data_IF_451931234208
#
_entry.id   IF_451931234208
#
_cell.length_a   1.000
_cell.length_b   1.000
_cell.length_c   1.000
_cell.angle_alpha   90.00
_cell.angle_beta   90.00
_cell.angle_gamma   90.00
#
_symmetry.space_group_name_H-M   'P 1'
#
loop_
_entity.id
_entity.type
_entity.pdbx_description
1 polymer ?
#
# COMPACT_ATOMS: atom_id res chain seq x y z
N UNK A 1 26.22 -14.14 8.85
CA UNK A 1 24.99 -13.59 7.87
C UNK A 1 24.31 -12.11 8.88
N UNK A 2 24.56 -11.64 8.25
CA UNK A 2 24.06 -9.73 8.93
C UNK A 2 22.18 -10.32 8.86
N UNK A 3 21.70 -10.28 10.05
CA UNK A 3 20.41 -10.58 10.53
C UNK A 3 19.49 -9.25 9.31
N UNK A 4 18.28 -10.20 9.04
CA UNK A 4 17.50 -9.07 7.93
C UNK A 4 16.97 -7.72 9.19
N UNK A 5 17.26 -6.49 8.67
CA UNK A 5 17.02 -5.49 9.40
C UNK A 5 14.90 -5.76 9.81
N UNK A 6 14.86 -5.51 11.31
CA UNK A 6 13.59 -5.08 11.56
C UNK A 6 12.79 -4.34 10.61
N UNK A 7 11.46 -3.77 10.14
CA UNK A 7 10.21 -2.91 9.65
C UNK A 7 10.72 -1.90 10.64
N UNK A 8 11.46 -0.39 9.15
CA UNK A 8 11.28 0.44 10.32
C UNK A 8 10.45 1.55 8.66
N UNK A 9 9.40 1.78 9.76
CA UNK A 9 8.49 3.17 9.11
C UNK A 9 9.45 3.85 7.90
N UNK A 10 10.48 4.50 9.03
CA UNK A 10 11.02 5.68 8.41
C UNK A 10 12.12 5.50 7.29
N UNK A 11 12.73 4.28 7.49
CA UNK A 11 13.15 3.63 6.28
C UNK A 11 12.64 3.59 4.98
N UNK A 12 11.36 3.00 4.98
CA UNK A 12 10.34 2.66 4.20
C UNK A 12 10.01 3.44 3.32
N UNK A 13 9.45 5.00 4.17
CA UNK A 13 8.71 6.16 3.22
C UNK A 13 10.07 6.78 2.56
N UNK A 14 11.48 6.73 3.37
CA UNK A 14 12.16 7.36 2.40
C UNK A 14 12.58 6.68 0.87
N UNK A 15 12.90 5.55 1.10
CA UNK A 15 13.00 4.62 0.07
C UNK A 15 11.89 5.05 -1.25
N UNK A 16 10.71 4.99 -0.89
CA UNK A 16 9.48 4.99 -1.75
C UNK A 16 9.14 6.54 -2.15
N UNK A 17 9.97 7.30 -1.16
CA UNK A 17 10.15 8.67 -1.71
C UNK A 17 11.07 9.04 -3.20
N UNK A 18 12.37 8.29 -2.75
CA UNK A 18 13.55 8.43 -3.39
C UNK A 18 12.81 7.71 -4.76
N UNK A 19 12.51 6.58 -4.83
CA UNK A 19 11.76 6.15 -6.14
C UNK A 19 11.36 6.80 -6.78
N UNK A 20 9.58 7.54 -6.35
CA UNK A 20 9.18 8.37 -6.98
C UNK A 20 9.92 9.76 -7.66
N UNK A 21 11.00 9.90 -6.67
CA UNK A 21 11.95 11.05 -7.40
C UNK A 21 12.44 10.91 -8.14
N UNK A 22 13.09 9.76 -8.16
CA UNK A 22 13.64 8.98 -9.66
C UNK A 22 12.85 8.88 -11.03
N UNK A 23 11.88 8.44 -10.78
CA UNK A 23 10.46 8.83 -12.09
C UNK A 23 10.59 9.75 -12.36
N UNK A 24 10.66 11.36 -11.52
CA UNK A 24 10.29 12.33 -11.83
C UNK A 24 11.40 12.82 -12.34
N UNK A 25 12.49 12.57 -12.24
CA UNK A 25 14.19 12.62 -12.84
C UNK A 25 14.39 12.23 -14.13
N UNK A 26 13.54 11.11 -14.26
CA UNK A 26 14.11 10.34 -15.59
C UNK A 26 12.75 10.79 -16.31
N UNK A 27 11.85 11.75 -16.09
CA UNK A 27 11.00 12.18 -17.08
C UNK A 27 9.13 11.87 -17.23
N UNK A 28 9.33 10.48 -16.20
CA UNK A 28 8.30 9.70 -16.41
C UNK A 28 7.01 10.58 -16.04
N UNK A 29 6.88 11.41 -15.22
CA UNK A 29 6.12 12.37 -14.23
C UNK A 29 6.32 13.80 -13.61
N UNK A 30 6.01 14.68 -13.46
CA UNK A 30 5.99 15.74 -12.71
C UNK A 30 5.89 15.67 -11.10
N UNK A 31 7.27 16.33 -10.76
CA UNK A 31 7.12 16.19 -8.78
C UNK A 31 6.06 16.88 -8.48
N UNK A 32 5.03 17.39 -8.98
CA UNK A 32 3.23 17.77 -8.69
C UNK A 32 2.75 16.64 -8.13
N UNK A 33 3.06 15.56 -8.79
CA UNK A 33 2.16 14.44 -8.80
C UNK A 33 2.70 13.67 -7.64
N UNK A 34 3.69 14.32 -6.72
CA UNK A 34 3.79 13.71 -5.65
C UNK A 34 3.43 14.14 -4.51
N UNK A 35 2.59 13.24 -4.15
CA UNK A 35 1.87 14.41 -2.57
C UNK A 35 3.15 13.50 -1.41
N UNK A 36 3.56 14.54 -0.85
CA UNK A 36 4.50 14.12 0.55
C UNK A 36 3.51 14.49 1.62
N UNK A 37 3.93 13.65 2.78
CA UNK A 37 3.04 13.68 3.68
C UNK A 37 3.73 14.93 4.79
N UNK A 38 2.87 15.60 5.55
CA UNK A 38 3.37 16.60 6.22
C UNK A 38 4.22 16.04 7.46
N UNK A 39 5.05 16.68 8.53
CA UNK A 39 5.63 16.23 9.37
C UNK A 39 5.61 15.36 9.92
N UNK A 40 3.93 15.15 10.78
CA UNK A 40 3.61 14.33 11.65
C UNK A 40 2.66 13.38 10.63
N UNK A 41 2.56 13.23 9.42
CA UNK A 41 2.10 12.25 8.42
C UNK A 41 0.31 12.85 8.49
N UNK A 42 -0.45 12.26 7.40
CA UNK A 42 -2.05 12.70 6.95
C UNK A 42 -2.82 12.64 7.97
N UNK A 43 -2.93 11.99 8.85
CA UNK A 43 -3.10 12.22 10.38
C UNK A 43 -4.62 11.43 9.85
N UNK A 44 -5.79 12.14 9.73
CA UNK A 44 -7.41 11.66 10.42
C UNK A 44 -7.73 11.29 8.24
N UNK A 45 -6.80 11.66 7.78
CA UNK A 45 -7.06 11.38 6.04
C UNK A 45 -6.82 10.23 5.46
N UNK A 46 -6.30 9.47 6.70
CA UNK A 46 -5.97 8.03 6.44
C UNK A 46 -7.24 7.23 7.21
N UNK A 47 -8.53 6.66 6.90
CA UNK A 47 -9.50 6.13 7.51
C UNK A 47 -9.03 4.64 8.46
N UNK A 48 -8.40 4.94 9.39
CA UNK A 48 -8.11 4.06 9.88
C UNK A 48 -9.43 3.30 10.77
N UNK A 49 -10.52 3.28 11.20
CA UNK A 49 -11.21 2.95 11.28
C UNK A 49 -11.89 1.59 10.02
N UNK A 50 -11.78 1.91 9.23
CA UNK A 50 -12.21 1.15 7.46
C UNK A 50 -10.99 0.16 7.94
N UNK A 51 -9.82 0.49 7.95
CA UNK A 51 -8.79 -0.08 7.95
C UNK A 51 -8.48 -1.19 8.79
N UNK A 52 -8.96 -1.09 10.44
CA UNK A 52 -8.88 -2.08 11.27
C UNK A 52 -10.52 -2.78 11.10
N UNK A 53 -11.53 -2.48 10.35
CA UNK A 53 -12.12 -3.62 9.81
C UNK A 53 -12.10 -4.57 8.60
N UNK A 54 -10.72 -3.92 8.01
CA UNK A 54 -9.97 -4.71 7.29
C UNK A 54 -9.38 -5.81 7.70
N UNK A 55 -8.74 -5.63 8.89
CA UNK A 55 -7.99 -6.32 9.91
C UNK A 55 -6.52 -6.07 9.90
N UNK A 56 -6.45 -4.76 9.24
CA UNK A 56 -4.99 -3.98 9.30
C UNK A 56 -4.46 -3.49 10.90
N UNK A 57 -3.86 -3.67 10.95
CA UNK A 57 -2.85 -3.44 12.65
C UNK A 57 -2.40 -2.26 12.67
N UNK A 58 -1.82 -1.43 13.92
CA UNK A 58 -1.84 -0.27 13.97
C UNK A 58 -0.27 0.73 13.21
N UNK A 59 0.91 -0.60 13.31
CA UNK A 59 1.75 -0.61 12.34
C UNK A 59 1.72 -0.32 10.97
N UNK A 60 0.58 -1.14 10.24
CA UNK A 60 0.51 -0.64 8.93
C UNK A 60 -0.22 0.49 8.67
N UNK A 61 -1.40 0.74 9.64
CA UNK A 61 -1.73 1.99 10.02
C UNK A 61 -1.11 3.56 9.81
N UNK A 62 -0.30 3.08 10.82
CA UNK A 62 0.62 4.10 10.92
C UNK A 62 2.03 4.43 10.00
N UNK A 63 2.03 3.63 9.04
CA UNK A 63 2.68 3.28 8.09
C UNK A 63 2.39 4.35 6.63
N UNK A 64 0.95 3.80 6.39
CA UNK A 64 0.09 4.54 5.24
C UNK A 64 -0.21 5.67 5.71
N UNK A 65 -0.36 6.40 7.09
CA UNK A 65 -0.08 7.70 7.48
C UNK A 65 1.48 8.86 7.31
N UNK A 66 2.00 7.80 7.05
CA UNK A 66 3.53 8.83 6.21
C UNK A 66 4.30 8.32 5.37
N UNK A 67 3.22 7.51 4.15
CA UNK A 67 3.79 6.92 3.08
C UNK A 67 3.56 8.71 2.12
N UNK A 68 4.53 8.65 1.02
CA UNK A 68 4.31 9.38 -0.35
C UNK A 68 3.16 8.87 -0.93
N UNK A 69 2.22 9.47 -1.58
CA UNK A 69 1.30 9.11 -2.57
C UNK A 69 1.53 9.61 -3.77
N UNK A 70 1.20 9.03 -5.22
CA UNK A 70 0.83 9.55 -5.84
C UNK A 70 -0.63 10.22 -6.41
N UNK A 71 -0.52 10.84 -7.58
CA UNK A 71 -2.03 10.97 -8.38
C UNK A 71 -1.98 9.98 -9.19
N UNK A 72 -3.42 9.30 -8.66
CA UNK A 72 -3.65 8.10 -9.84
C UNK A 72 -3.09 7.62 -10.90
N UNK A 73 -2.87 8.71 -11.99
CA UNK A 73 -2.89 8.37 -13.11
C UNK A 73 -1.46 8.37 -13.77
N UNK A 74 -0.45 7.92 -12.99
CA UNK A 74 0.49 7.17 -13.06
C UNK A 74 1.27 5.86 -13.00
N UNK A 75 1.47 4.76 -13.82
CA UNK A 75 1.96 3.98 -13.73
C UNK A 75 3.85 4.38 -13.28
N UNK A 76 3.80 3.00 -11.63
CA UNK A 76 4.91 2.89 -11.65
C UNK A 76 5.65 2.06 -12.23
N UNK A 77 5.14 0.79 -13.01
CA UNK A 77 5.46 0.48 -14.13
C UNK A 77 4.94 -0.17 -14.67
N UNK A 78 5.38 -0.86 -16.01
CA UNK A 78 4.06 -1.25 -17.01
C UNK A 78 2.75 -1.75 -16.09
N UNK A 79 2.06 -1.55 -16.58
CA UNK A 79 -0.01 -2.15 -16.13
C UNK A 79 -0.22 -1.94 -14.63
N UNK A 80 0.86 -1.30 -13.61
CA UNK A 80 1.09 -1.13 -12.44
C UNK A 80 0.93 0.54 -12.20
N UNK A 81 -0.35 0.39 -11.30
CA UNK A 81 -1.21 1.63 -10.52
C UNK A 81 -0.88 1.71 -9.53
N UNK A 82 -0.99 3.15 -8.25
CA UNK A 82 -0.65 3.32 -7.07
C UNK A 82 -2.01 3.36 -6.71
N UNK A 83 -1.88 2.28 -4.95
CA UNK A 83 -3.40 2.87 -4.28
C UNK A 83 -3.09 4.23 -3.56
N UNK A 84 -3.96 4.63 -3.82
CA UNK A 84 -3.94 5.96 -3.23
C UNK A 84 -5.23 5.78 -1.96
N UNK A 85 -4.88 5.49 -0.93
CA UNK A 85 -5.24 5.07 0.65
C UNK A 85 -5.70 6.81 1.40
N UNK A 86 -5.03 7.72 0.66
CA UNK A 86 -5.35 9.02 0.67
C UNK A 86 -6.22 9.66 0.57
N UNK A 87 -7.32 9.90 1.30
CA UNK A 87 -8.57 10.23 1.33
C UNK A 87 -9.85 8.94 0.64
N UNK A 88 -9.38 7.82 0.55
CA UNK A 88 -10.24 7.09 0.38
C UNK A 88 -11.66 6.81 1.49
N UNK A 89 -12.30 6.75 0.68
CA UNK A 89 -13.79 6.78 1.21
C UNK A 89 -14.45 5.17 1.08
N UNK A 90 -15.28 4.59 2.18
CA UNK A 90 -15.56 3.20 1.88
C UNK A 90 -17.07 2.83 1.96
N UNK A 91 -17.50 1.86 1.79
CA UNK A 91 -19.06 1.58 1.39
C UNK A 91 -19.45 1.50 2.58
N UNK A 92 -20.43 1.29 3.26
CA UNK A 92 -21.32 1.66 4.16
C UNK A 92 -21.43 -0.18 4.70
N UNK A 93 -21.34 -1.01 3.75
CA UNK A 93 -21.55 -2.18 3.89
C UNK A 93 -20.59 -2.91 3.69
N UNK A 94 -18.69 -2.29 3.99
CA UNK A 94 -18.15 -2.63 4.43
C UNK A 94 -17.48 -3.73 6.15
N UNK A 95 -18.41 -3.45 6.94
CA UNK A 95 -18.16 -4.29 7.75
C UNK A 95 -19.19 -5.90 7.65
N UNK A 96 -20.08 -5.57 7.00
CA UNK A 96 -21.13 -6.69 6.77
C UNK A 96 -20.14 -7.81 5.93
N UNK A 97 -19.85 -6.97 4.65
CA UNK A 97 -18.69 -8.23 4.21
C UNK A 97 -17.58 -8.66 4.46
N UNK A 98 -16.88 -7.72 5.73
CA UNK A 98 -15.53 -8.57 6.05
C UNK A 98 -15.67 -9.40 7.17
N UNK A 99 -17.47 -9.51 7.70
CA UNK A 99 -18.10 -10.53 8.30
C UNK A 99 -18.29 -11.57 7.52
N UNK A 100 -18.86 -11.68 6.68
CA UNK A 100 -18.90 -12.83 5.70
C UNK A 100 -17.80 -13.30 5.06
N UNK A 101 -16.54 -12.94 4.09
CA UNK A 101 -15.23 -13.30 4.37
C UNK A 101 -14.50 -12.00 5.10
N UNK A 102 -13.32 -12.67 5.14
CA UNK A 102 -12.08 -11.34 5.72
C UNK A 102 -11.77 -11.67 4.22
N UNK A 103 -11.20 -12.44 3.43
CA UNK A 103 -10.67 -11.90 1.90
C UNK A 103 -10.95 -10.49 1.17
N UNK A 104 -9.56 -9.86 1.16
CA UNK A 104 -9.94 -8.29 0.94
C UNK A 104 -10.35 -8.53 -0.66
N UNK A 105 -9.52 -9.43 -1.28
CA UNK A 105 -9.41 -9.40 -2.99
C UNK A 105 -10.91 -9.73 -3.45
N UNK A 106 -11.62 -10.30 -2.35
CA UNK A 106 -13.36 -10.90 -2.75
C UNK A 106 -13.97 -9.39 -2.85
N UNK A 107 -13.59 -8.38 -1.73
CA UNK A 107 -14.77 -7.29 -1.70
C UNK A 107 -13.90 -5.91 -2.40
N UNK A 108 -12.56 -6.22 -2.35
CA UNK A 108 -11.93 -4.81 -2.42
C UNK A 108 -10.68 -5.20 -3.27
N UNK A 109 -10.78 -6.06 -4.79
CA UNK A 109 -9.68 -6.80 -5.50
C UNK A 109 -8.10 -5.68 -5.23
N UNK A 110 -8.62 -4.24 -5.43
CA UNK A 110 -6.94 -3.87 -5.55
C UNK A 110 -5.84 -3.93 -4.08
N UNK A 111 -6.59 -4.44 -2.83
CA UNK A 111 -5.85 -4.27 -1.89
C UNK A 111 -5.70 -5.27 -1.40
N UNK A 112 -5.35 -6.50 -2.05
CA UNK A 112 -4.59 -7.61 -2.52
C UNK A 112 -4.59 -9.09 -3.25
N UNK A 113 -3.55 -9.04 -3.56
CA UNK A 113 -3.39 -9.65 -4.56
C UNK A 113 -3.47 -11.04 -4.43
N UNK A 114 -4.19 -11.50 -3.78
CA UNK A 114 -4.41 -13.31 -3.38
C UNK A 114 -6.16 -13.29 -2.73
N UNK A 115 -6.44 -14.47 -2.31
CA UNK A 115 -7.80 -14.92 -1.88
C UNK A 115 -7.87 -14.85 -0.26
N UNK A 116 -6.64 -15.42 -0.08
CA UNK A 116 -6.58 -15.69 1.54
C UNK A 116 -6.87 -14.60 2.20
N UNK A 117 -7.50 -14.79 3.97
CA UNK A 117 -7.46 -13.94 4.54
C UNK A 117 -5.12 -13.31 5.07
N UNK A 118 -5.20 -12.56 4.73
CA UNK A 118 -3.99 -11.42 4.63
C UNK A 118 -3.84 -11.54 6.26
N UNK A 119 -2.65 -11.95 6.67
CA UNK A 119 -1.80 -11.37 7.53
C UNK A 119 -2.40 -9.76 7.93
N UNK A 120 -2.24 -9.31 9.14
CA UNK A 120 -2.94 -7.73 9.98
C UNK A 120 -1.65 -6.77 9.28
N UNK A 121 -0.51 -7.00 9.31
CA UNK A 121 1.07 -6.68 9.07
C UNK A 121 1.00 -6.50 7.82
N UNK A 122 0.14 -6.80 6.63
CA UNK A 122 0.44 -6.88 5.57
C UNK A 122 -0.50 -5.95 4.78
N UNK A 123 -0.17 -4.81 3.50
CA UNK A 123 -0.76 -4.23 2.78
C UNK A 123 -0.23 -3.59 1.52
N UNK A 124 -1.31 -3.78 -0.07
CA UNK A 124 -0.94 -3.77 -1.14
C UNK A 124 -0.77 -2.46 -1.21
N UNK A 125 0.41 -1.77 -1.90
CA UNK A 125 0.76 -0.45 -2.64
C UNK A 125 0.11 -0.48 -4.07
N UNK A 126 0.11 -1.49 -4.67
CA UNK A 126 -0.10 -0.78 -6.41
C UNK A 126 -1.21 -1.94 -6.29
N UNK A 127 -1.52 -1.84 -7.43
CA UNK A 127 -2.62 -2.71 -8.27
C UNK A 127 -2.57 -2.68 -10.09
N UNK A 128 -2.96 -3.59 -10.56
CA UNK A 128 -3.18 -4.08 -12.12
C UNK A 128 -3.75 -4.70 -12.92
N UNK A 129 -3.63 -5.03 -14.03
CA UNK A 129 -4.02 -6.14 -14.79
C UNK A 129 -3.33 -6.50 -15.11
N UNK A 130 -1.89 -7.54 -14.79
CA UNK A 130 -1.37 -8.63 -15.30
C UNK A 130 0.18 -7.77 -14.33
N UNK A 131 -0.27 -7.13 -13.45
CA UNK A 131 0.99 -5.96 -12.64
C UNK A 131 2.15 -6.59 -12.03
N UNK A 132 2.67 -6.15 -11.28
CA UNK A 132 3.52 -6.79 -10.41
C UNK A 132 3.00 -5.67 -8.93
N UNK A 133 2.48 -6.57 -8.24
CA UNK A 133 1.91 -5.71 -7.15
C UNK A 133 2.56 -5.33 -6.15
N UNK A 134 3.07 -4.37 -4.88
CA UNK A 134 3.85 -4.37 -4.29
C UNK A 134 3.32 -4.32 -3.03
N UNK A 135 3.66 -5.49 -2.55
CA UNK A 135 3.14 -6.05 -1.13
C UNK A 135 4.23 -5.88 0.18
N UNK A 136 3.49 -4.69 0.99
CA UNK A 136 4.24 -4.67 2.33
C UNK A 136 3.83 -5.78 3.33
N UNK A 137 5.13 -6.40 3.89
CA UNK A 137 4.89 -7.10 5.03
C UNK A 137 5.86 -6.78 6.04
N UNK A 138 4.98 -5.46 6.89
CA UNK A 138 5.64 -4.81 8.44
C UNK A 138 6.13 -5.58 9.30
N UNK A 139 5.36 -6.97 9.51
CA UNK A 139 6.39 -8.26 10.44
C UNK A 139 7.40 -8.50 9.70
N UNK A 140 7.61 -9.14 8.54
CA UNK A 140 8.82 -9.34 8.49
C UNK A 140 10.12 -8.28 7.47
N UNK A 141 9.50 -6.75 7.16
CA UNK A 141 10.08 -5.78 6.86
C UNK A 141 10.52 -5.90 5.68
N UNK A 142 9.58 -6.48 4.96
CA UNK A 142 9.92 -6.74 3.22
C UNK A 142 8.90 -5.99 2.86
N UNK A 143 8.90 -5.30 0.77
CA UNK A 143 8.21 -5.23 0.11
C UNK A 143 8.45 -6.41 -0.82
N UNK A 144 7.87 -7.35 -1.07
CA UNK A 144 7.29 -8.14 -2.15
C UNK A 144 6.79 -7.98 -3.63
N UNK A 145 7.47 -8.24 -4.65
CA UNK A 145 6.44 -8.61 -5.88
C UNK A 145 5.47 -9.72 -5.84
N UNK A 146 4.32 -9.13 -6.01
CA UNK A 146 3.42 -10.28 -5.93
C UNK A 146 2.42 -10.13 -7.13
N UNK A 147 3.00 -11.14 -8.32
CA UNK A 147 2.15 -11.30 -9.73
C UNK A 147 1.84 -12.40 -10.00
N UNK A 148 0.65 -12.48 -11.20
CA UNK A 148 0.47 -13.47 -11.64
C UNK A 148 1.33 -14.70 -12.12
N UNK A 149 2.87 -14.50 -12.14
CA UNK A 149 4.07 -15.17 -12.47
C UNK A 149 4.84 -15.65 -11.31
N UNK A 150 4.72 -15.53 -9.90
CA UNK A 150 5.47 -15.70 -8.96
C UNK A 150 4.78 -16.19 -8.00
N UNK A 151 4.68 -17.62 -7.87
CA UNK A 151 3.90 -18.66 -6.94
C UNK A 151 5.14 -17.97 -5.08
N UNK A 152 3.84 -17.64 -4.23
CA UNK A 152 4.81 -17.58 -2.86
C UNK A 152 4.61 -18.62 -1.80
#
# INVERSE_FOLDING_TARGET
MEGIPAYDRDVLVRCLTRHYETLVRMGYMEDSNIQRPPRGGWGDQIDAKSLRIMGRNETVIDLLRHLPYLQKDYLIMPDTEPIQYLGMMWDDTLADKMAVDKSLSQFYPPLMPFDEESEPGMVCLTHGRGSTDWLIDTKKGYVYPCGTHWEV
#
